data_IF_385409077202
#
_entry.id   IF_385409077202
#
_cell.length_a   1.000
_cell.length_b   1.000
_cell.length_c   1.000
_cell.angle_alpha   90.00
_cell.angle_beta   90.00
_cell.angle_gamma   90.00
#
_symmetry.space_group_name_H-M   'P 1'
#
loop_
_entity.id
_entity.type
_entity.pdbx_description
1 polymer ?
#
# COMPACT_ATOMS: atom_id res chain seq x y z
N UNK A 1 -11.35 10.70 77.18
CA UNK A 1 -12.59 10.67 77.90
C UNK A 1 -13.14 11.47 78.45
N UNK A 2 -14.35 12.18 78.31
CA UNK A 2 -15.48 11.45 77.62
C UNK A 2 -16.01 12.12 76.66
N UNK A 3 -16.77 11.79 76.02
CA UNK A 3 -18.38 11.50 75.63
C UNK A 3 -18.90 12.25 74.83
N UNK A 4 -19.64 12.21 73.52
CA UNK A 4 -20.67 12.50 73.07
C UNK A 4 -21.89 12.78 73.79
N UNK A 5 -22.93 13.39 73.11
CA UNK A 5 -23.89 12.83 72.01
C UNK A 5 -24.59 14.21 71.08
N UNK A 6 -25.18 13.26 69.94
CA UNK A 6 -26.20 13.55 68.94
C UNK A 6 -26.17 13.23 68.31
N UNK A 7 -26.63 11.38 68.36
CA UNK A 7 -27.22 10.41 67.89
C UNK A 7 -28.53 11.05 67.55
N UNK A 8 -29.09 11.91 66.81
CA UNK A 8 -31.04 11.87 66.46
C UNK A 8 -31.12 12.80 65.42
N UNK A 9 -30.57 12.24 63.95
CA UNK A 9 -31.68 13.41 62.92
C UNK A 9 -31.33 12.87 61.68
N UNK A 10 -31.03 11.75 61.69
CA UNK A 10 -31.50 10.22 60.15
C UNK A 10 -32.91 10.33 60.82
N UNK A 11 -33.83 10.72 59.37
CA UNK A 11 -34.85 10.30 59.11
C UNK A 11 -35.55 11.60 58.55
N UNK A 12 -35.21 12.11 57.48
CA UNK A 12 -36.56 12.20 56.29
C UNK A 12 -36.26 13.05 55.01
N UNK A 13 -34.71 12.87 54.70
CA UNK A 13 -34.78 13.34 53.14
C UNK A 13 -33.86 12.24 52.26
N UNK A 14 -34.46 11.13 52.54
CA UNK A 14 -33.69 10.47 51.29
C UNK A 14 -35.17 9.46 50.68
N UNK A 15 -36.49 10.00 50.78
CA UNK A 15 -37.77 9.40 50.04
C UNK A 15 -38.41 10.11 49.24
N UNK A 16 -37.56 11.08 48.40
CA UNK A 16 -38.23 11.77 47.14
C UNK A 16 -37.75 11.87 46.04
N UNK A 17 -36.78 10.88 45.46
CA UNK A 17 -35.93 10.96 44.19
C UNK A 17 -36.09 9.64 43.60
N UNK A 18 -37.14 9.04 44.16
CA UNK A 18 -37.49 7.36 43.43
C UNK A 18 -38.83 7.91 42.60
N UNK A 19 -38.55 8.73 41.75
CA UNK A 19 -39.92 8.61 40.30
C UNK A 19 -39.30 9.50 39.51
N UNK A 20 -38.73 8.48 38.64
CA UNK A 20 -38.87 8.56 37.07
C UNK A 20 -37.79 7.82 36.51
N UNK A 21 -37.92 6.48 36.79
CA UNK A 21 -37.01 5.75 35.31
C UNK A 21 -38.35 4.61 34.88
N UNK A 22 -39.44 4.80 34.75
CA UNK A 22 -40.32 4.07 33.73
C UNK A 22 -40.17 4.12 32.62
N UNK A 23 -39.60 3.19 31.77
CA UNK A 23 -39.87 2.56 30.24
C UNK A 23 -38.85 3.57 29.63
N UNK A 24 -37.86 2.87 28.79
CA UNK A 24 -37.23 2.94 27.65
C UNK A 24 -36.89 1.95 27.24
N UNK A 25 -37.13 0.82 27.48
CA UNK A 25 -36.71 -0.25 26.98
C UNK A 25 -37.11 -0.21 25.44
N UNK A 26 -36.21 0.68 24.73
CA UNK A 26 -36.60 0.53 23.36
C UNK A 26 -36.37 -0.67 23.12
N UNK A 27 -36.91 -1.41 22.04
CA UNK A 27 -36.74 -2.31 21.11
C UNK A 27 -35.47 -2.30 20.48
N UNK A 28 -34.38 -2.90 20.94
CA UNK A 28 -33.03 -3.07 20.74
C UNK A 28 -33.60 -4.64 19.69
N UNK A 29 -33.92 -3.76 18.29
CA UNK A 29 -33.91 -5.02 17.24
C UNK A 29 -32.37 -4.89 16.97
N UNK A 30 -31.47 -6.59 16.99
CA UNK A 30 -30.61 -6.87 16.74
C UNK A 30 -30.12 -6.25 15.19
N UNK A 31 -29.23 -5.43 15.54
CA UNK A 31 -28.26 -4.66 14.17
C UNK A 31 -27.86 -5.91 13.65
N UNK A 32 -28.77 -6.00 12.69
CA UNK A 32 -27.75 -7.08 11.57
C UNK A 32 -26.80 -6.87 11.21
N UNK A 33 -25.71 -7.29 11.42
CA UNK A 33 -24.63 -7.00 10.79
C UNK A 33 -24.76 -7.39 9.51
N UNK A 34 -24.53 -6.41 8.89
CA UNK A 34 -24.91 -6.47 7.07
C UNK A 34 -23.95 -7.78 6.66
N UNK A 35 -24.76 -8.87 6.13
CA UNK A 35 -24.15 -10.20 5.38
C UNK A 35 -23.08 -9.54 4.59
N UNK A 36 -21.85 -9.92 4.41
CA UNK A 36 -20.99 -10.15 3.79
C UNK A 36 -21.13 -10.61 3.12
N UNK A 37 -21.66 -10.00 1.73
CA UNK A 37 -21.86 -10.12 -0.08
C UNK A 37 -20.47 -10.47 -0.70
N UNK A 38 -20.91 -11.94 -1.14
CA UNK A 38 -19.90 -12.84 -1.61
C UNK A 38 -18.80 -12.09 -2.51
N UNK A 39 -17.50 -12.15 -2.22
CA UNK A 39 -16.60 -11.43 -3.09
C UNK A 39 -17.01 -12.02 -4.63
N UNK A 40 -17.59 -11.47 -5.63
CA UNK A 40 -17.27 -11.98 -6.75
C UNK A 40 -16.21 -12.75 -7.42
N UNK A 41 -16.87 -14.31 -7.29
CA UNK A 41 -15.48 -15.56 -7.78
C UNK A 41 -15.16 -14.72 -9.19
N UNK A 42 -13.72 -14.93 -9.43
CA UNK A 42 -13.72 -14.56 -11.26
C UNK A 42 -13.87 -16.06 -11.45
N UNK A 43 -14.62 -15.54 -12.94
CA UNK A 43 -15.37 -16.83 -13.62
C UNK A 43 -14.34 -17.62 -14.16
N UNK A 44 -14.08 -19.63 -14.44
CA UNK A 44 -13.66 -20.06 -14.89
C UNK A 44 -12.68 -19.87 -16.28
N UNK A 45 -13.39 -18.62 -17.45
CA UNK A 45 -12.90 -18.15 -18.35
C UNK A 45 -12.12 -17.00 -17.92
N UNK A 46 -12.16 -16.49 -16.58
CA UNK A 46 -11.31 -15.21 -16.80
C UNK A 46 -10.11 -15.92 -16.10
N UNK A 47 -10.28 -17.13 -15.17
CA UNK A 47 -9.21 -17.85 -14.28
C UNK A 47 -8.75 -18.26 -15.76
N UNK A 48 -9.05 -18.82 -17.02
CA UNK A 48 -8.31 -19.63 -18.34
C UNK A 48 -7.37 -18.18 -18.96
N UNK A 49 -8.29 -17.23 -18.82
CA UNK A 49 -7.53 -16.00 -19.77
C UNK A 49 -6.28 -15.19 -18.77
N UNK A 50 -6.20 -15.13 -17.52
CA UNK A 50 -5.05 -15.27 -16.94
C UNK A 50 -3.76 -16.14 -16.70
N UNK A 51 -4.38 -17.70 -16.78
CA UNK A 51 -3.21 -18.47 -16.73
C UNK A 51 -2.32 -18.01 -18.23
N UNK A 52 -3.26 -18.17 -19.62
CA UNK A 52 -2.72 -17.07 -20.93
C UNK A 52 -1.73 -16.53 -20.86
N UNK A 53 -2.16 -14.94 -20.19
CA UNK A 53 -1.66 -13.41 -20.05
C UNK A 53 -0.08 -14.19 -19.15
N UNK A 54 -0.11 -15.01 -17.98
CA UNK A 54 0.74 -15.40 -17.36
C UNK A 54 1.92 -16.25 -18.31
N UNK A 55 1.03 -16.98 -18.43
CA UNK A 55 1.91 -17.74 -19.98
C UNK A 55 2.64 -17.12 -20.82
N UNK A 56 2.22 -15.90 -21.61
CA UNK A 56 2.35 -14.84 -22.49
C UNK A 56 3.78 -14.07 -21.58
N UNK A 57 3.74 -13.85 -20.99
CA UNK A 57 4.81 -13.45 -19.95
C UNK A 57 5.71 -14.16 -19.94
N UNK A 58 6.13 -15.02 -19.31
CA UNK A 58 6.74 -15.85 -19.20
C UNK A 58 7.67 -15.89 -20.41
N UNK A 59 7.33 -16.01 -21.76
CA UNK A 59 7.85 -15.98 -23.29
C UNK A 59 8.73 -14.63 -23.28
N UNK A 60 7.81 -13.55 -22.76
CA UNK A 60 8.49 -12.76 -22.85
C UNK A 60 9.99 -12.18 -21.49
N UNK A 61 10.36 -12.78 -20.85
CA UNK A 61 10.99 -12.60 -19.53
C UNK A 61 12.54 -13.38 -20.01
N UNK A 62 13.33 -12.50 -20.09
CA UNK A 62 14.76 -12.74 -20.36
C UNK A 62 15.33 -13.44 -19.17
N UNK A 63 16.73 -14.22 -19.44
CA UNK A 63 17.23 -15.30 -18.78
C UNK A 63 18.05 -14.41 -17.31
N UNK A 64 17.91 -13.40 -17.35
CA UNK A 64 17.82 -12.20 -16.14
C UNK A 64 17.13 -11.77 -15.09
N UNK A 65 15.85 -12.52 -15.54
CA UNK A 65 14.39 -12.40 -15.02
C UNK A 65 13.63 -10.66 -15.28
N UNK A 66 14.18 -10.32 -16.01
CA UNK A 66 13.54 -8.86 -16.71
C UNK A 66 12.63 -9.46 -17.78
N UNK A 67 11.40 -8.39 -17.61
CA UNK A 67 10.65 -8.35 -18.99
C UNK A 67 10.73 -7.92 -20.37
N UNK A 68 11.15 -8.04 -21.42
CA UNK A 68 11.39 -7.28 -22.88
C UNK A 68 9.92 -6.59 -23.12
N UNK A 69 9.66 -5.92 -22.16
CA UNK A 69 8.43 -4.81 -22.69
C UNK A 69 8.40 -4.29 -24.34
N UNK A 70 9.27 -4.40 -25.20
CA UNK A 70 9.07 -3.48 -25.98
C UNK A 70 9.69 -4.90 -27.15
N UNK A 71 10.06 -5.36 -26.66
CA UNK A 71 10.14 -6.76 -27.81
C UNK A 71 11.84 -6.37 -28.45
N UNK A 72 13.38 -5.65 -27.58
CA UNK A 72 13.81 -5.25 -28.13
C UNK A 72 15.33 -5.84 -27.68
N UNK A 73 15.46 -6.93 -27.03
CA UNK A 73 16.11 -7.95 -26.59
C UNK A 73 16.78 -7.23 -25.26
N UNK A 74 15.91 -6.30 -24.16
CA UNK A 74 16.60 -5.96 -23.19
C UNK A 74 15.20 -5.72 -22.15
N UNK A 75 15.93 -6.21 -20.92
CA UNK A 75 14.55 -5.93 -19.71
C UNK A 75 14.52 -4.29 -19.97
N UNK A 76 13.15 -4.31 -19.16
CA UNK A 76 12.41 -2.89 -18.65
C UNK A 76 12.06 -3.48 -17.30
N UNK A 77 12.39 -2.14 -16.41
CA UNK A 77 12.10 -2.16 -15.14
C UNK A 77 10.57 -2.18 -14.83
N UNK A 78 10.16 -1.06 -15.34
CA UNK A 78 8.98 -0.44 -15.47
C UNK A 78 7.97 -1.49 -15.79
N UNK A 79 8.16 -2.54 -16.91
CA UNK A 79 7.50 -3.60 -16.96
C UNK A 79 7.83 -4.69 -16.36
N UNK A 80 8.88 -4.71 -15.81
CA UNK A 80 8.83 -6.01 -15.14
C UNK A 80 8.36 -5.49 -13.87
N UNK A 81 8.54 -4.33 -12.73
CA UNK A 81 7.47 -4.28 -12.16
C UNK A 81 6.10 -4.87 -12.14
N UNK A 82 5.52 -4.58 -13.29
CA UNK A 82 4.13 -4.45 -13.12
C UNK A 82 3.96 -5.70 -13.62
N UNK A 83 5.07 -6.83 -13.90
CA UNK A 83 4.81 -7.86 -13.84
C UNK A 83 4.41 -8.83 -12.93
N UNK A 84 5.29 -8.48 -12.03
CA UNK A 84 5.58 -9.10 -10.67
C UNK A 84 4.10 -8.17 -9.76
N UNK A 85 3.75 -7.46 -9.70
CA UNK A 85 2.15 -6.73 -9.56
C UNK A 85 1.39 -7.94 -10.09
N UNK A 86 1.16 -7.79 -11.33
CA UNK A 86 0.10 -8.70 -11.95
C UNK A 86 0.14 -10.72 -11.60
N UNK A 87 1.19 -11.14 -11.88
CA UNK A 87 1.47 -12.59 -11.16
C UNK A 87 1.10 -12.24 -9.68
N UNK A 88 1.99 -11.67 -9.11
CA UNK A 88 1.40 -11.78 -7.37
C UNK A 88 0.11 -11.44 -7.00
N UNK A 89 -0.81 -11.09 -7.61
CA UNK A 89 -2.19 -10.50 -7.36
C UNK A 89 -2.90 -11.69 -8.22
N UNK A 90 -2.50 -12.31 -9.18
CA UNK A 90 -3.10 -13.67 -9.90
C UNK A 90 -2.95 -14.88 -9.00
N UNK A 91 -2.00 -15.04 -7.56
CA UNK A 91 -1.31 -15.60 -7.33
C UNK A 91 -0.82 -16.65 -7.52
N UNK A 92 0.37 -16.26 -8.07
CA UNK A 92 1.75 -16.90 -9.11
C UNK A 92 2.56 -16.07 -8.44
N UNK A 93 2.66 -15.99 -7.31
CA UNK A 93 4.02 -15.59 -6.77
C UNK A 93 5.31 -16.37 -7.22
N UNK A 94 5.08 -17.62 -6.98
CA UNK A 94 6.88 -18.66 -7.70
C UNK A 94 7.35 -17.88 -9.11
N UNK A 95 6.43 -17.79 -9.94
CA UNK A 95 6.54 -16.83 -11.48
C UNK A 95 7.56 -15.54 -10.94
N UNK A 96 7.81 -15.18 -9.60
CA UNK A 96 8.24 -13.77 -9.59
C UNK A 96 10.07 -13.31 -8.86
N UNK A 97 9.95 -14.42 -8.54
CA UNK A 97 11.92 -14.83 -7.65
C UNK A 97 12.68 -14.13 -8.62
N UNK A 98 12.80 -14.43 -10.05
CA UNK A 98 13.77 -14.24 -11.12
C UNK A 98 13.82 -12.12 -11.30
N UNK A 99 12.38 -12.01 -11.58
CA UNK A 99 12.17 -10.84 -11.63
C UNK A 99 12.39 -9.74 -10.40
N UNK A 100 12.22 -9.97 -9.20
CA UNK A 100 12.42 -8.99 -7.91
C UNK A 100 13.90 -9.49 -8.13
N UNK A 101 14.51 -10.49 -8.47
CA UNK A 101 16.21 -10.44 -8.55
C UNK A 101 16.50 -9.65 -9.08
N UNK A 102 15.69 -9.09 -10.49
CA UNK A 102 16.10 -8.18 -11.93
C UNK A 102 16.32 -6.87 -11.00
N UNK A 103 14.53 -6.56 -10.49
CA UNK A 103 14.17 -5.08 -9.88
C UNK A 103 15.45 -5.01 -8.88
N UNK A 104 16.10 -5.62 -8.10
CA UNK A 104 16.65 -5.45 -7.11
C UNK A 104 18.03 -4.74 -7.40
N UNK A 105 18.72 -5.71 -8.80
CA UNK A 105 20.30 -4.98 -9.42
C UNK A 105 19.60 -3.72 -9.90
N UNK A 106 18.34 -3.44 -10.01
CA UNK A 106 18.03 -2.18 -11.22
C UNK A 106 17.53 -0.97 -9.90
N UNK A 107 17.43 -1.15 -9.09
CA UNK A 107 16.68 -0.20 -7.78
C UNK A 107 16.95 1.34 -7.93
N UNK A 108 18.41 1.71 -7.82
CA UNK A 108 18.97 2.94 -7.38
C UNK A 108 18.84 3.28 -9.57
N UNK A 109 19.22 2.74 -10.42
CA UNK A 109 19.11 3.25 -11.43
C UNK A 109 18.01 3.15 -12.08
N UNK A 110 16.81 3.01 -11.59
CA UNK A 110 15.57 2.83 -11.96
C UNK A 110 14.93 4.15 -11.46
N UNK A 111 14.42 3.73 -10.27
CA UNK A 111 14.39 4.86 -9.28
C UNK A 111 14.64 6.34 -9.48
N UNK A 112 16.15 6.92 -9.35
CA UNK A 112 16.87 7.94 -9.22
C UNK A 112 17.57 8.18 -10.49
N UNK A 113 17.62 9.85 -10.66
CA UNK A 113 18.18 10.54 -11.64
C UNK A 113 19.40 9.79 -11.91
N UNK A 114 19.97 9.50 -13.34
CA UNK A 114 21.22 8.82 -13.69
C UNK A 114 22.41 9.56 -13.26
N UNK A 115 23.08 8.64 -12.07
CA UNK A 115 24.32 9.44 -11.59
C UNK A 115 24.21 10.01 -10.33
N UNK A 116 22.95 10.22 -9.64
CA UNK A 116 22.37 10.91 -8.49
C UNK A 116 22.04 10.12 -7.15
N UNK A 117 22.37 10.53 -6.17
CA UNK A 117 21.51 9.37 -5.01
C UNK A 117 20.65 10.54 -4.50
N UNK A 118 19.86 10.25 -3.59
CA UNK A 118 18.88 10.75 -2.10
C UNK A 118 17.72 11.24 -2.73
N UNK A 119 16.85 11.45 -1.98
CA UNK A 119 15.56 11.96 -2.23
C UNK A 119 15.37 13.10 -2.89
N UNK A 120 16.16 13.91 -2.95
CA UNK A 120 15.53 15.03 -4.57
C UNK A 120 16.01 14.79 -5.90
N UNK A 121 16.58 13.57 -5.89
CA UNK A 121 16.29 13.28 -7.42
C UNK A 121 15.85 11.94 -7.50
N UNK A 122 14.85 11.04 -6.75
CA UNK A 122 14.09 9.85 -6.68
C UNK A 122 13.21 10.75 -7.85
N UNK A 123 12.13 9.93 -8.48
CA UNK A 123 11.23 9.66 -9.14
C UNK A 123 9.77 9.41 -8.68
N UNK A 124 9.25 9.93 -8.09
CA UNK A 124 8.78 9.36 -7.30
C UNK A 124 7.19 8.57 -7.83
N UNK A 125 6.98 8.66 -9.17
CA UNK A 125 6.23 7.39 -10.10
C UNK A 125 6.88 6.15 -9.72
N UNK A 126 8.23 5.91 -10.34
CA UNK A 126 8.96 4.72 -10.30
C UNK A 126 9.14 4.23 -8.85
N UNK A 127 9.73 5.01 -8.12
CA UNK A 127 9.40 4.77 -6.42
C UNK A 127 8.28 3.95 -5.72
N UNK A 128 7.06 4.59 -6.32
CA UNK A 128 5.70 4.41 -5.94
C UNK A 128 5.46 2.67 -6.49
N UNK A 129 5.75 2.61 -7.70
CA UNK A 129 5.49 1.40 -8.66
C UNK A 129 6.64 0.46 -7.72
N UNK A 130 7.55 1.00 -7.89
CA UNK A 130 9.04 -0.36 -7.53
C UNK A 130 8.25 -0.70 -6.10
N UNK A 131 8.01 0.69 -4.81
CA UNK A 131 7.39 -0.14 -3.46
C UNK A 131 5.94 -0.85 -3.45
N UNK A 132 5.41 -0.75 -4.27
CA UNK A 132 4.00 -1.63 -5.07
C UNK A 132 4.45 -3.16 -5.61
N UNK A 133 5.31 -3.30 -6.12
CA UNK A 133 6.06 -4.45 -6.94
C UNK A 133 6.26 -5.04 -5.87
N UNK A 134 7.65 -4.44 -4.99
CA UNK A 134 8.12 -5.91 -4.02
C UNK A 134 7.17 -6.26 -2.73
N UNK A 135 6.21 -5.12 -2.84
CA UNK A 135 5.25 -5.37 -1.48
C UNK A 135 4.59 -6.54 -1.62
N UNK A 136 4.27 -6.53 -3.32
CA UNK A 136 2.81 -7.30 -3.67
C UNK A 136 3.62 -8.56 -3.75
N UNK A 137 5.33 -8.93 -4.20
CA UNK A 137 5.38 -9.98 -3.93
C UNK A 137 6.12 -10.28 -2.48
N UNK A 138 5.89 -9.77 -1.29
CA UNK A 138 5.92 -10.30 -0.04
C UNK A 138 7.62 -10.10 0.42
N UNK A 139 8.53 -9.10 -0.21
CA UNK A 139 9.64 -8.32 0.34
C UNK A 139 9.71 -7.29 0.85
N UNK A 140 10.66 -7.08 1.60
CA UNK A 140 11.33 -6.13 2.51
C UNK A 140 10.96 -4.55 1.70
N UNK A 141 9.83 -3.81 1.67
CA UNK A 141 10.33 -2.42 1.05
C UNK A 141 11.03 -1.19 1.66
N UNK A 142 11.74 -1.74 2.74
CA UNK A 142 12.33 -0.69 3.78
C UNK A 142 13.25 -0.95 3.41
N UNK A 143 14.41 -2.03 2.87
CA UNK A 143 15.46 -1.99 2.46
C UNK A 143 15.75 -2.62 0.82
N UNK A 144 14.75 -2.96 0.50
CA UNK A 144 15.37 -3.23 -0.66
C UNK A 144 16.58 -2.26 -1.53
N UNK A 145 16.67 -3.08 -2.58
CA UNK A 145 18.44 -2.67 -3.29
C UNK A 145 19.33 -1.73 -2.44
N UNK A 146 19.12 -1.97 -1.12
CA UNK A 146 20.10 -0.87 -0.29
C UNK A 146 19.24 0.16 -0.09
N UNK A 147 18.51 0.43 -0.12
CA UNK A 147 17.87 1.70 -0.45
C UNK A 147 16.37 1.72 0.93
N UNK A 148 16.84 3.35 1.03
CA UNK A 148 15.09 3.70 1.94
C UNK A 148 14.27 3.86 1.19
N UNK A 149 13.70 3.65 0.07
CA UNK A 149 13.04 4.62 -1.01
C UNK A 149 11.38 4.57 -0.29
N UNK A 150 10.72 4.11 0.85
CA UNK A 150 9.71 4.30 1.24
C UNK A 150 10.25 5.95 2.11
N UNK A 151 11.29 5.82 2.93
CA UNK A 151 11.70 7.15 3.29
C UNK A 151 11.99 8.49 2.65
N UNK A 152 13.13 8.04 1.32
CA UNK A 152 12.67 8.99 0.34
C UNK A 152 11.65 9.38 -0.48
N UNK A 153 10.83 8.54 -0.78
CA UNK A 153 9.49 8.75 -1.05
C UNK A 153 8.50 9.72 -0.12
N UNK A 154 8.62 9.83 0.78
CA UNK A 154 7.79 10.61 2.42
C UNK A 154 8.59 11.70 1.61
N UNK A 155 10.18 11.76 2.04
CA UNK A 155 10.71 13.00 1.89
C UNK A 155 10.35 14.41 0.77
N UNK A 156 10.18 13.41 -0.42
CA UNK A 156 9.46 13.98 -1.87
C UNK A 156 8.08 14.59 -1.30
N UNK A 157 7.38 14.82 -0.24
CA UNK A 157 6.46 15.45 -0.24
C UNK A 157 6.42 16.66 0.40
N UNK A 158 5.60 17.63 -0.45
CA UNK A 158 5.86 18.90 -0.22
C UNK A 158 4.08 19.17 0.57
N UNK A 159 4.29 20.00 1.83
CA UNK A 159 3.09 19.80 2.30
C UNK A 159 2.26 21.38 2.04
N UNK A 160 3.01 22.11 1.57
CA UNK A 160 2.16 23.19 0.99
C UNK A 160 1.27 22.89 -0.30
N UNK A 161 1.75 21.94 -0.61
CA UNK A 161 0.86 21.62 -2.20
C UNK A 161 0.28 20.19 -1.90
N UNK A 162 0.54 19.43 -1.06
CA UNK A 162 0.22 18.18 -1.21
C UNK A 162 0.62 17.28 -2.26
N UNK A 163 1.64 17.87 -3.10
CA UNK A 163 2.16 16.97 -4.08
C UNK A 163 3.37 16.23 -3.30
N UNK A 164 3.72 15.20 -4.00
CA UNK A 164 4.94 14.51 -4.13
C UNK A 164 5.68 14.80 -5.32
N UNK A 165 7.04 15.26 -4.97
CA UNK A 165 7.38 16.17 -6.63
C UNK A 165 8.74 16.03 -5.82
N UNK A 166 10.17 16.00 -6.50
CA UNK A 166 11.25 16.67 -6.93
C UNK A 166 12.09 16.82 -8.16
N UNK A 167 13.54 17.24 -7.57
CA UNK A 167 13.84 17.65 -8.75
C UNK A 167 14.68 16.92 -9.97
N UNK A 168 14.23 15.82 -10.34
CA UNK A 168 14.62 14.57 -10.67
C UNK A 168 14.50 14.93 -12.20
N UNK A 169 15.33 14.86 -13.19
CA UNK A 169 14.62 14.93 -14.83
C UNK A 169 15.73 14.24 -15.45
N UNK A 170 15.00 12.91 -16.38
CA UNK A 170 15.68 12.97 -17.44
C UNK A 170 14.45 13.32 -19.07
N UNK A 171 15.19 12.05 -20.31
CA UNK A 171 14.56 12.29 -20.92
C UNK A 171 12.81 12.45 -21.00
N UNK A 172 12.44 11.40 -20.83
CA UNK A 172 11.33 10.21 -20.85
C UNK A 172 10.49 10.19 -19.13
N UNK A 173 11.13 10.88 -18.46
CA UNK A 173 10.66 10.66 -16.59
C UNK A 173 10.88 12.23 -16.04
N UNK A 174 10.35 12.37 -15.23
CA UNK A 174 10.39 13.61 -14.38
C UNK A 174 9.96 13.48 -12.63
N UNK A 175 10.43 14.34 -11.86
CA UNK A 175 10.18 14.35 -10.95
C UNK A 175 9.15 15.30 -10.30
N UNK A 176 8.88 16.47 -11.18
CA UNK A 176 8.16 16.98 -10.70
C UNK A 176 6.25 16.76 -10.85
N UNK A 177 5.83 17.22 -9.98
CA UNK A 177 4.66 17.26 -9.52
C UNK A 177 3.54 16.63 -10.77
N UNK A 178 2.77 15.78 -11.02
CA UNK A 178 1.89 14.80 -11.89
C UNK A 178 1.36 14.27 -11.58
N UNK A 179 -0.03 14.04 -12.29
CA UNK A 179 -1.20 12.86 -11.62
C UNK A 179 -0.23 11.59 -11.71
N UNK A 180 0.25 11.40 -12.40
CA UNK A 180 1.33 9.77 -12.68
C UNK A 180 2.12 9.92 -11.37
N UNK A 181 2.87 10.89 -11.09
CA UNK A 181 3.83 11.11 -9.91
C UNK A 181 2.31 10.73 -8.68
N UNK A 182 1.46 11.40 -8.82
CA UNK A 182 0.78 11.46 -7.46
C UNK A 182 -0.04 9.80 -7.22
N UNK A 183 -0.66 9.16 -8.45
CA UNK A 183 -0.85 7.91 -8.33
C UNK A 183 -0.29 7.12 -7.92
N UNK A 184 0.78 6.81 -8.54
CA UNK A 184 2.38 5.94 -8.24
C UNK A 184 2.40 5.80 -6.73
N UNK A 185 2.57 7.46 -6.86
CA UNK A 185 3.63 7.62 -5.24
C UNK A 185 2.38 7.43 -3.89
N UNK A 186 0.99 7.55 -4.26
CA UNK A 186 -0.03 6.84 -3.15
C UNK A 186 -0.19 5.12 -3.46
N UNK A 187 0.02 4.64 -4.21
CA UNK A 187 -0.34 3.35 -4.35
C UNK A 187 1.00 2.30 -4.04
N UNK A 188 2.47 3.03 -4.20
CA UNK A 188 3.35 2.63 -3.38
C UNK A 188 3.63 2.60 -1.56
N UNK A 189 2.94 4.02 -0.88
CA UNK A 189 3.05 4.27 0.09
C UNK A 189 1.72 3.22 0.49
N UNK A 190 0.98 3.03 -0.13
CA UNK A 190 -0.26 2.56 1.12
C UNK A 190 0.06 0.62 0.69
N UNK A 191 0.94 0.64 -0.22
CA UNK A 191 0.91 -1.48 0.10
C UNK A 191 2.57 -0.76 0.99
N UNK A 192 3.44 -0.39 1.11
CA UNK A 192 4.63 -0.68 1.84
C UNK A 192 4.55 -0.06 3.05
N UNK A 193 3.49 1.08 3.26
CA UNK A 193 2.71 1.66 4.76
C UNK A 193 2.08 1.35 5.80
#
# INVERSE_FOLDING_TARGET
MPHHPAILRIARVILSLILLAAASTACQLPAESPAATPTPAVSEAASEAIDRAAEYLATQTLPGGGVDSFASGTADPTGTAMAVIALSAAGRGDAVADMVGYLLGEAVAYTHQSGEEGAEFLFPSRAGLLLLAISAAGEDPASFGGQDLLGELQAAYDPATGAYATDAQEEFTSGAASDVNQAWALLGLAAAG
#
